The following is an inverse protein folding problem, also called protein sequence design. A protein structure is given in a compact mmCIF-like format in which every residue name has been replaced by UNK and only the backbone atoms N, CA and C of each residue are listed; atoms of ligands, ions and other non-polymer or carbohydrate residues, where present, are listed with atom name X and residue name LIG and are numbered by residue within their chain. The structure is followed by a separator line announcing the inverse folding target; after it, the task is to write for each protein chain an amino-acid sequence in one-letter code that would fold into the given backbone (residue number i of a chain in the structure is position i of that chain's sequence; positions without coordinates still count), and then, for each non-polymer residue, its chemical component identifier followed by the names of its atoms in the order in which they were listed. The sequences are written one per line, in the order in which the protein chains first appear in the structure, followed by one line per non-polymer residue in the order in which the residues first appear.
data_IF_712547019882
#
_entry.id   IF_712547019882
#
_cell.length_a   1.000
_cell.length_b   1.000
_cell.length_c   1.000
_cell.angle_alpha   90.00
_cell.angle_beta   90.00
_cell.angle_gamma   90.00
#
_symmetry.space_group_name_H-M   'P 1'
#
loop_
_entity.id
_entity.type
_entity.pdbx_description
1 polymer ?
#
# COMPACT_ATOMS: atom_id res chain seq x y z
N UNK A 1 8.25 23.86 64.74
CA UNK A 1 8.31 23.78 62.88
C UNK A 1 8.25 22.39 62.33
N UNK A 2 7.68 22.20 61.78
CA UNK A 2 7.66 20.22 61.16
C UNK A 2 7.85 20.91 60.04
N UNK A 3 8.85 20.87 58.99
CA UNK A 3 8.90 20.71 57.49
C UNK A 3 8.52 19.22 57.05
N UNK A 4 7.33 19.15 56.44
CA UNK A 4 6.74 18.67 55.68
C UNK A 4 7.48 18.25 54.15
N UNK A 5 8.10 16.77 54.06
CA UNK A 5 8.26 16.75 52.56
C UNK A 5 7.27 17.02 52.04
N UNK A 6 7.54 18.21 50.84
CA UNK A 6 6.57 18.11 49.86
C UNK A 6 6.87 17.27 48.32
N UNK A 7 5.94 16.39 49.03
CA UNK A 7 6.07 14.82 47.54
C UNK A 7 5.88 15.42 46.58
N UNK A 8 6.79 15.17 45.77
CA UNK A 8 6.78 15.71 44.21
C UNK A 8 6.49 14.20 43.36
N UNK A 9 4.93 14.23 43.62
CA UNK A 9 4.54 12.72 42.82
C UNK A 9 3.25 13.54 42.19
N UNK A 10 3.87 14.07 40.81
CA UNK A 10 3.11 14.60 39.58
C UNK A 10 3.62 14.84 38.39
N UNK A 11 4.96 14.19 38.41
CA UNK A 11 5.45 14.91 37.20
C UNK A 11 5.70 14.21 35.93
N UNK A 12 5.97 12.82 36.45
CA UNK A 12 6.16 11.63 34.96
C UNK A 12 5.11 10.91 34.18
N UNK A 13 3.55 11.10 35.04
CA UNK A 13 2.90 10.74 34.02
C UNK A 13 2.85 11.44 32.74
N UNK A 14 2.18 12.62 32.59
CA UNK A 14 2.04 13.33 31.47
C UNK A 14 3.17 13.31 30.02
N UNK A 15 4.41 13.21 30.86
CA UNK A 15 5.52 12.71 29.82
C UNK A 15 5.62 11.42 29.11
N UNK A 16 5.38 10.58 29.86
CA UNK A 16 5.45 9.30 29.50
C UNK A 16 3.95 9.08 28.69
N UNK A 17 2.68 9.60 28.56
CA UNK A 17 1.63 10.11 27.66
C UNK A 17 2.05 10.85 26.48
N UNK A 18 2.50 11.96 27.04
CA UNK A 18 3.01 12.52 25.56
C UNK A 18 4.01 11.61 24.68
N UNK A 19 4.80 11.25 25.39
CA UNK A 19 5.81 10.05 24.52
C UNK A 19 5.31 9.04 23.82
N UNK A 20 4.03 8.06 24.20
CA UNK A 20 3.20 7.56 23.98
C UNK A 20 2.71 7.83 23.15
N UNK A 21 2.21 9.07 22.93
CA UNK A 21 1.04 9.54 21.51
C UNK A 21 2.31 10.20 20.64
N UNK A 22 3.33 10.48 20.73
CA UNK A 22 4.71 11.22 19.81
C UNK A 22 5.25 9.93 19.19
N UNK A 23 5.06 8.27 20.17
CA UNK A 23 5.59 6.93 19.45
C UNK A 23 4.24 6.47 18.68
N UNK A 24 2.83 6.40 19.00
CA UNK A 24 1.76 6.31 18.50
C UNK A 24 1.63 7.42 16.95
N UNK A 25 1.60 8.62 17.08
CA UNK A 25 1.65 9.25 15.74
C UNK A 25 3.05 9.62 15.38
N UNK A 26 3.75 9.16 15.79
CA UNK A 26 5.45 8.99 14.67
C UNK A 26 5.46 7.81 13.64
N UNK A 27 5.09 6.18 14.57
CA UNK A 27 4.85 5.32 13.96
C UNK A 27 3.26 5.33 13.34
N UNK A 28 2.17 5.94 13.31
CA UNK A 28 1.22 5.96 12.45
C UNK A 28 1.74 6.57 10.96
N UNK A 29 2.29 6.97 10.75
CA UNK A 29 2.61 7.10 9.24
C UNK A 29 2.22 5.62 8.78
N UNK A 30 2.09 5.64 7.51
CA UNK A 30 1.51 4.78 6.58
C UNK A 30 2.25 3.17 6.90
N UNK A 31 1.17 2.08 8.19
CA UNK A 31 1.53 1.06 8.80
C UNK A 31 2.66 0.71 8.04
N UNK A 32 3.78 0.10 8.65
CA UNK A 32 4.47 -0.30 8.19
C UNK A 32 3.88 -2.15 9.03
N UNK A 33 2.51 -2.33 8.15
CA UNK A 33 1.87 -3.79 8.17
C UNK A 33 2.81 -5.04 7.74
N UNK A 34 4.07 -4.54 7.60
CA UNK A 34 5.39 -5.83 7.08
C UNK A 34 5.13 -6.68 8.28
N UNK A 35 4.78 -6.94 9.28
CA UNK A 35 4.75 -7.88 9.94
C UNK A 35 3.67 -8.46 10.59
N UNK A 36 2.40 -8.07 10.01
CA UNK A 36 1.53 -8.92 10.34
C UNK A 36 0.39 -9.26 9.53
N UNK A 37 0.62 -8.75 8.25
CA UNK A 37 -0.02 -9.26 7.22
C UNK A 37 1.11 -10.22 6.26
N UNK A 38 0.77 -11.14 5.75
CA UNK A 38 1.48 -12.14 5.05
C UNK A 38 1.36 -11.32 3.52
N UNK A 39 1.52 -10.37 3.45
CA UNK A 39 2.16 -9.82 2.12
C UNK A 39 3.40 -9.85 1.30
N UNK A 40 3.39 -9.67 -0.11
CA UNK A 40 4.83 -9.47 -0.47
C UNK A 40 4.54 -7.98 -0.73
N UNK A 41 6.06 -7.68 -1.20
CA UNK A 41 7.03 -6.41 -1.35
C UNK A 41 6.07 -5.89 -3.02
N UNK A 42 5.72 -4.42 -3.33
CA UNK A 42 5.16 -4.29 -4.44
C UNK A 42 5.55 -2.61 -4.55
N UNK A 43 5.57 -1.92 -5.61
CA UNK A 43 5.93 -0.74 -5.90
C UNK A 43 5.10 -0.53 -6.60
N UNK A 44 4.46 1.26 -6.36
CA UNK A 44 3.72 1.71 -7.32
C UNK A 44 4.07 3.00 -8.03
N UNK A 45 4.38 3.27 -9.36
CA UNK A 45 4.44 4.63 -9.68
C UNK A 45 3.32 5.21 -10.45
N UNK A 46 3.55 6.25 -10.95
CA UNK A 46 2.86 6.49 -12.16
C UNK A 46 3.65 6.87 -13.34
N UNK A 47 3.69 6.56 -14.07
CA UNK A 47 3.95 6.78 -15.42
C UNK A 47 4.51 8.57 -16.08
N UNK A 48 5.59 9.09 -17.07
CA UNK A 48 5.65 9.79 -16.92
C UNK A 48 4.66 10.89 -17.77
N UNK A 49 4.29 10.38 -18.36
CA UNK A 49 2.80 11.07 -19.14
C UNK A 49 1.52 10.96 -18.10
N UNK A 50 1.58 10.61 -16.66
CA UNK A 50 0.57 10.66 -16.22
C UNK A 50 -0.85 9.74 -16.62
N UNK A 51 -0.44 9.32 -17.66
CA UNK A 51 -1.76 8.49 -17.81
C UNK A 51 -2.39 6.95 -17.21
N UNK A 52 -1.02 6.59 -16.54
CA UNK A 52 -2.06 5.37 -15.99
C UNK A 52 -0.71 5.21 -14.61
N UNK A 53 -0.66 4.42 -13.90
CA UNK A 53 -0.13 3.75 -12.81
C UNK A 53 0.32 2.13 -13.30
N UNK A 54 1.74 2.11 -12.61
CA UNK A 54 2.36 0.64 -12.83
C UNK A 54 2.50 0.22 -11.63
N UNK A 55 1.92 -1.11 -11.32
CA UNK A 55 2.29 -1.80 -9.97
C UNK A 55 3.08 -2.93 -10.36
N UNK A 56 4.04 -2.84 -9.64
CA UNK A 56 5.42 -3.90 -9.56
C UNK A 56 4.99 -4.93 -8.43
N UNK A 57 5.01 -6.56 -8.26
CA UNK A 57 4.99 -6.90 -7.17
C UNK A 57 5.71 -8.16 -7.18
N UNK A 58 6.30 -8.72 -6.01
CA UNK A 58 7.28 -9.44 -6.02
C UNK A 58 7.38 -10.83 -5.83
N UNK A 59 6.77 -11.62 -6.71
CA UNK A 59 6.25 -13.07 -6.42
C UNK A 59 7.11 -13.67 -6.78
N UNK A 60 8.09 -14.30 -6.23
CA UNK A 60 9.19 -15.38 -6.80
C UNK A 60 8.39 -16.81 -6.33
N UNK A 61 8.57 -18.08 -7.13
CA UNK A 61 8.05 -19.19 -7.05
C UNK A 61 6.38 -19.43 -7.17
N UNK A 62 5.59 -18.57 -7.34
CA UNK A 62 4.59 -18.46 -7.75
C UNK A 62 4.19 -18.43 -9.61
N UNK A 63 3.11 -19.44 -10.18
CA UNK A 63 2.68 -19.39 -11.48
C UNK A 63 2.00 -18.11 -11.81
N UNK A 64 1.43 -17.64 -13.24
CA UNK A 64 0.39 -16.95 -13.37
C UNK A 64 -0.73 -17.73 -12.71
N UNK A 65 -1.12 -18.86 -13.03
CA UNK A 65 -2.63 -19.11 -12.44
C UNK A 65 -2.76 -19.23 -11.02
N UNK A 66 -1.99 -18.74 -10.23
CA UNK A 66 -1.46 -18.91 -8.59
C UNK A 66 -2.45 -17.14 -8.63
N UNK A 67 -1.91 -16.70 -9.30
CA UNK A 67 -2.26 -15.18 -9.29
C UNK A 67 -3.62 -14.86 -9.68
N UNK A 68 -3.93 -14.06 -8.54
CA UNK A 68 -5.66 -13.27 -8.78
C UNK A 68 -5.63 -12.06 -8.86
N UNK A 69 -5.82 -10.82 -9.96
CA UNK A 69 -6.24 -9.49 -9.87
C UNK A 69 -7.48 -9.11 -10.08
N UNK A 70 -8.07 -8.09 -9.09
CA UNK A 70 -9.18 -7.33 -9.03
C UNK A 70 -8.76 -6.04 -8.78
N UNK A 71 -9.78 -5.56 -9.95
CA UNK A 71 -9.89 -3.91 -9.75
C UNK A 71 -11.31 -3.37 -9.62
N UNK A 72 -11.41 -2.96 -8.72
CA UNK A 72 -12.61 -1.71 -8.46
C UNK A 72 -12.68 -0.50 -8.28
N UNK A 73 -13.49 0.38 -8.68
CA UNK A 73 -12.84 1.51 -8.39
C UNK A 73 -11.98 2.55 -8.47
N UNK A 74 -11.26 2.88 -7.34
CA UNK A 74 -9.79 3.43 -6.92
C UNK A 74 -8.75 1.97 -6.14
N UNK A 75 -9.72 0.91 -6.55
CA UNK A 75 -9.18 -0.57 -5.56
C UNK A 75 -8.29 -1.24 -6.26
N UNK A 76 -7.32 -1.55 -6.10
CA UNK A 76 -6.32 -2.99 -6.87
C UNK A 76 -5.75 -4.21 -5.87
N UNK A 77 -6.25 -5.25 -6.09
CA UNK A 77 -6.09 -6.22 -5.17
C UNK A 77 -5.59 -7.46 -5.95
N UNK A 78 -4.51 -8.02 -5.15
CA UNK A 78 -3.74 -8.89 -5.80
C UNK A 78 -3.49 -10.41 -4.87
N UNK A 79 -4.45 -11.39 -4.89
CA UNK A 79 -4.56 -12.47 -4.84
C UNK A 79 -3.25 -13.39 -5.27
N UNK A 80 -3.01 -14.25 -3.93
CA UNK A 80 -2.01 -15.26 -4.87
C UNK A 80 -2.61 -17.09 -3.66
N UNK A 81 -2.59 -18.27 -4.74
CA UNK A 81 -3.64 -19.25 -4.30
C UNK A 81 -2.09 -20.09 -4.78
N UNK A 82 -1.41 -20.97 -3.65
CA UNK A 82 -0.59 -22.04 -4.04
C UNK A 82 -0.88 -23.23 -2.83
N UNK A 83 -1.57 -24.01 -4.22
CA UNK A 83 -2.16 -25.26 -3.86
C UNK A 83 -0.76 -25.58 -2.57
N UNK A 84 -0.61 -26.31 -1.68
CA UNK A 84 0.13 -27.26 -0.96
C UNK A 84 0.42 -28.68 -1.97
N UNK A 85 1.53 -28.12 -2.45
CA UNK A 85 1.75 -29.73 -3.18
C UNK A 85 2.12 -30.51 -1.97
N UNK A 86 2.01 -31.79 -1.76
CA UNK A 86 2.18 -32.82 -0.43
C UNK A 86 3.63 -32.42 -0.31
N UNK A 87 3.73 -32.48 0.93
CA UNK A 87 5.33 -32.48 1.77
C UNK A 87 6.03 -33.86 0.97
N UNK A 88 6.73 -33.87 0.15
CA UNK A 88 8.00 -34.79 -0.43
C UNK A 88 8.59 -34.31 1.12
N UNK A 89 8.97 -35.43 1.86
CA UNK A 89 9.89 -35.51 3.09
C UNK A 89 11.34 -35.25 2.31
N UNK A 90 11.70 -33.78 1.91
CA UNK A 90 12.49 -33.29 1.60
C UNK A 90 13.65 -33.05 2.64
N UNK A 91 14.29 -34.43 3.98
CA UNK A 91 15.03 -34.11 4.61
C UNK A 91 14.54 -33.46 6.32
N UNK A 92 15.39 -33.46 7.32
CA UNK A 92 15.04 -32.78 8.06
C UNK A 92 15.46 -30.85 8.55
N UNK A 93 14.24 -30.20 7.92
CA UNK A 93 14.59 -29.16 8.20
C UNK A 93 14.93 -28.34 10.04
N UNK A 94 16.35 -27.93 9.47
CA UNK A 94 16.87 -27.27 10.62
C UNK A 94 16.40 -25.63 10.81
N UNK A 95 16.11 -25.26 9.78
CA UNK A 95 15.41 -24.28 9.78
C UNK A 95 14.50 -24.05 9.03
N UNK A 96 13.51 -23.85 8.94
CA UNK A 96 12.39 -23.44 7.69
C UNK A 96 11.46 -22.29 7.82
N UNK A 97 12.08 -21.49 7.01
CA UNK A 97 11.59 -19.79 7.23
C UNK A 97 10.99 -19.18 5.97
N UNK A 98 10.67 -20.32 4.55
CA UNK A 98 9.82 -19.88 3.55
C UNK A 98 8.70 -20.18 3.32
N UNK A 99 7.86 -19.09 3.42
CA UNK A 99 6.22 -19.33 3.70
C UNK A 99 5.86 -19.29 1.64
N UNK A 100 5.08 -19.84 1.66
CA UNK A 100 4.42 -20.14 -0.06
C UNK A 100 3.36 -20.91 0.62
N UNK A 101 2.22 -19.47 0.35
CA UNK A 101 0.43 -19.53 0.88
C UNK A 101 -0.32 -19.02 0.03
N UNK A 102 -1.24 -18.73 0.59
CA UNK A 102 -2.48 -17.53 0.22
C UNK A 102 -1.79 -16.35 1.06
N UNK A 103 -1.44 -15.63 0.17
CA UNK A 103 -1.01 -13.76 0.40
C UNK A 103 -2.12 -12.82 -0.52
N UNK A 104 -2.44 -11.93 0.08
CA UNK A 104 -3.44 -10.87 -0.26
C UNK A 104 -3.18 -9.60 -0.07
N UNK A 105 -3.02 -8.32 -1.06
CA UNK A 105 -2.71 -7.60 -0.79
C UNK A 105 -3.60 -6.54 -1.79
N UNK A 106 -4.07 -5.19 -0.94
CA UNK A 106 -4.78 -4.31 -1.65
C UNK A 106 -4.10 -3.10 -1.33
N UNK A 107 -4.39 -2.69 -2.69
CA UNK A 107 -4.12 -0.98 -2.87
C UNK A 107 -5.27 -0.48 -3.36
N UNK A 108 -5.36 1.01 -2.91
CA UNK A 108 -6.01 1.91 -2.94
C UNK A 108 -4.92 3.24 -4.01
N UNK A 109 -5.93 3.93 -5.16
CA UNK A 109 -5.12 4.34 -6.08
C UNK A 109 -5.60 5.73 -6.07
N UNK A 110 -4.60 7.34 -6.39
CA UNK A 110 -5.09 8.70 -6.07
C UNK A 110 -6.36 8.75 -6.89
N UNK A 111 -6.32 7.90 -8.11
CA UNK A 111 -7.76 8.30 -8.99
C UNK A 111 -8.61 7.14 -9.15
N UNK A 112 -9.57 7.10 -9.74
CA UNK A 112 -10.29 6.07 -10.60
C UNK A 112 -9.80 5.34 -11.23
N UNK A 113 -9.94 4.06 -12.05
CA UNK A 113 -9.36 3.06 -12.92
C UNK A 113 -10.08 2.53 -13.71
N UNK A 114 -9.72 1.81 -14.78
CA UNK A 114 -10.78 1.59 -15.46
C UNK A 114 -10.27 0.18 -15.52
N UNK A 115 -11.42 -0.89 -15.14
CA UNK A 115 -10.78 -2.16 -15.11
C UNK A 115 -10.90 -2.72 -15.95
N UNK A 116 -11.12 -2.48 -17.28
CA UNK A 116 -11.58 -2.94 -18.28
C UNK A 116 -10.33 -2.50 -20.05
N UNK A 117 -8.94 -1.81 -19.01
CA UNK A 117 -8.06 -2.06 -20.09
C UNK A 117 -6.64 -1.87 -18.73
N UNK A 118 -7.23 -2.73 -17.98
CA UNK A 118 -6.27 -3.00 -16.56
C UNK A 118 -5.50 -4.46 -17.37
N UNK A 119 -3.58 -4.01 -17.60
CA UNK A 119 -2.83 -5.24 -18.21
C UNK A 119 -1.93 -5.47 -16.95
N UNK A 120 -2.15 -7.20 -17.34
CA UNK A 120 -1.11 -7.43 -16.48
C UNK A 120 -0.13 -8.67 -17.05
N UNK A 121 1.21 -8.51 -16.85
CA UNK A 121 2.46 -9.43 -17.25
C UNK A 121 3.18 -10.00 -15.99
N UNK A 122 3.14 -11.52 -16.16
CA UNK A 122 4.63 -11.75 -15.30
C UNK A 122 5.80 -12.28 -15.45
N UNK A 123 6.87 -12.16 -15.28
CA UNK A 123 8.14 -12.54 -15.84
C UNK A 123 9.38 -12.50 -14.46
N UNK A 124 9.76 -13.71 -14.52
CA UNK A 124 11.29 -13.38 -13.34
C UNK A 124 10.53 -13.46 -12.08
N UNK A 125 9.43 -13.83 -11.81
CA UNK A 125 8.88 -13.75 -10.17
C UNK A 125 8.31 -12.28 -10.05
N UNK A 126 8.35 -11.29 -11.19
CA UNK A 126 7.79 -10.42 -11.00
C UNK A 126 6.02 -10.18 -12.01
N UNK A 127 5.17 -9.59 -11.22
CA UNK A 127 4.09 -9.08 -11.15
C UNK A 127 4.14 -7.88 -11.71
N UNK A 128 4.14 -7.64 -13.20
CA UNK A 128 3.99 -5.91 -13.74
C UNK A 128 2.35 -5.88 -13.96
N UNK A 129 1.80 -4.87 -13.43
CA UNK A 129 0.11 -4.47 -13.65
C UNK A 129 0.48 -3.41 -14.49
N UNK A 130 -0.30 -2.95 -15.32
CA UNK A 130 -0.72 -1.68 -15.81
C UNK A 130 -2.22 -0.99 -15.68
N UNK A 131 -2.09 0.30 -15.23
CA UNK A 131 -3.63 0.48 -14.79
C UNK A 131 -3.98 1.83 -15.18
N UNK A 132 -4.61 2.10 -16.33
CA UNK A 132 -4.99 3.33 -16.90
C UNK A 132 -5.62 4.01 -16.08
N UNK A 133 -5.60 5.05 -16.21
CA UNK A 133 -6.82 6.27 -15.07
C UNK A 133 -7.71 6.14 -15.66
N UNK A 134 -8.36 6.14 -15.13
CA UNK A 134 -10.36 6.67 -15.92
C UNK A 134 -10.70 7.66 -16.54
N UNK A 135 -11.07 7.77 -17.95
CA UNK A 135 -11.47 9.12 -18.81
C UNK A 135 -11.44 10.21 -18.24
N UNK A 136 -12.69 10.28 -16.80
CA UNK A 136 -12.40 11.57 -16.39
C UNK A 136 -11.31 11.84 -15.13
N UNK A 137 -10.44 10.63 -14.80
CA UNK A 137 -9.13 10.87 -13.87
C UNK A 137 -8.64 11.93 -14.54
N UNK A 138 -8.05 11.69 -16.00
CA UNK A 138 -6.67 12.40 -16.62
C UNK A 138 -6.42 14.19 -16.14
N UNK A 139 -5.63 14.25 -15.80
CA UNK A 139 -5.01 15.93 -15.66
C UNK A 139 -5.50 16.72 -17.07
N UNK A 140 -6.46 17.60 -16.60
CA UNK A 140 -6.79 18.75 -17.57
C UNK A 140 -6.39 19.87 -17.96
N UNK A 141 -5.66 20.89 -18.66
CA UNK A 141 -5.55 21.96 -18.48
C UNK A 141 -6.91 22.83 -18.63
N UNK A 142 -7.28 23.86 -17.28
CA UNK A 142 -7.98 24.44 -17.57
C UNK A 142 -8.08 25.88 -17.99
N UNK A 143 -7.83 26.58 -19.40
CA UNK A 143 -8.32 27.52 -19.93
C UNK A 143 -8.74 28.84 -18.65
N UNK A 144 -7.84 30.05 -18.31
CA UNK A 144 -8.38 31.11 -17.29
C UNK A 144 -8.78 31.80 -18.46
N UNK A 145 -10.17 32.15 -18.27
CA UNK A 145 -10.89 33.30 -19.14
C UNK A 145 -10.77 34.58 -18.31
N UNK A 146 -10.43 35.20 -18.69
CA UNK A 146 -9.68 36.80 -18.13
C UNK A 146 -11.38 37.75 -18.44
N UNK A 147 -12.24 37.56 -17.59
CA UNK A 147 -13.80 38.63 -17.42
C UNK A 147 -13.21 39.87 -17.50
N UNK A 148 -13.54 40.38 -18.59
CA UNK A 148 -13.55 41.66 -18.94
C UNK A 148 -14.70 42.60 -17.97
N UNK A 149 -14.51 43.03 -17.03
CA UNK A 149 -15.12 44.37 -16.57
C UNK A 149 -15.04 45.16 -17.91
N UNK A 150 -16.39 45.21 -17.99
CA UNK A 150 -17.04 46.45 -19.01
C UNK A 150 -17.37 48.05 -17.59
N UNK A 151 -16.07 48.75 -17.55
CA UNK A 151 -16.53 49.83 -17.24
C UNK A 151 -17.86 50.26 -17.63
N UNK A 152 -19.12 50.78 -16.67
CA UNK A 152 -20.03 51.18 -17.38
C UNK A 152 -19.73 52.77 -17.33
N UNK A 153 -19.76 53.24 -18.22
CA UNK A 153 -20.21 54.65 -17.91
C UNK A 153 -21.35 55.37 -17.43
#
# INVERSE_FOLDING_TARGET
MSLAPREFSGGLTPLRDAMNRLFEESFIGPRFDFFTSRAFPLDVYETPDRQQYVVEAALPGYKPDDIQITAEGDTLTIRTFKKSEEKQEKGNYVRHEFFAGEMSRSITLPTSIDPNKVDASYENGILSIRVPKAAGAQPRQIPVKVKETVSAK
#
